data_IF_071585503325
#
_entry.id   IF_071585503325
#
_cell.length_a   1.000
_cell.length_b   1.000
_cell.length_c   1.000
_cell.angle_alpha   90.00
_cell.angle_beta   90.00
_cell.angle_gamma   90.00
#
_symmetry.space_group_name_H-M   'P 1'
#
loop_
_entity.id
_entity.type
_entity.pdbx_description
1 polymer ?
#
# COMPACT_ATOMS: atom_id res chain seq x y z
N UNK A 1 -10.72 8.12 62.01
CA UNK A 1 -11.62 7.26 61.17
C UNK A 1 -12.27 8.26 60.13
N UNK A 2 -11.94 9.28 59.74
CA UNK A 2 -12.40 9.71 58.47
C UNK A 2 -10.88 10.12 57.40
N UNK A 3 -9.78 9.86 57.70
CA UNK A 3 -9.13 10.12 56.77
C UNK A 3 -8.90 8.85 55.96
N UNK A 4 -8.91 7.12 56.63
CA UNK A 4 -8.72 6.36 55.95
C UNK A 4 -9.75 6.42 54.37
N UNK A 5 -10.76 6.96 54.47
CA UNK A 5 -11.82 6.55 53.34
C UNK A 5 -11.60 7.86 51.82
N UNK A 6 -10.67 8.57 52.42
CA UNK A 6 -10.29 10.23 51.11
C UNK A 6 -8.98 9.10 50.60
N UNK A 7 -8.21 8.20 51.20
CA UNK A 7 -7.00 7.65 50.12
C UNK A 7 -7.64 6.52 49.74
N UNK A 8 -8.54 5.86 49.76
CA UNK A 8 -9.38 4.48 49.12
C UNK A 8 -10.24 5.04 48.06
N UNK A 9 -10.68 6.36 48.05
CA UNK A 9 -11.31 6.76 47.33
C UNK A 9 -10.29 8.05 46.12
N UNK A 10 -9.22 8.41 46.39
CA UNK A 10 -8.07 8.75 45.62
C UNK A 10 -7.48 7.48 44.64
N UNK A 11 -7.20 6.31 45.32
CA UNK A 11 -6.91 5.20 44.89
C UNK A 11 -7.76 4.75 43.69
N UNK A 12 -9.16 4.15 43.90
CA UNK A 12 -9.97 3.96 43.27
C UNK A 12 -10.20 5.16 41.80
N UNK A 13 -9.94 5.94 41.87
CA UNK A 13 -9.96 7.04 41.29
C UNK A 13 -9.08 7.52 40.08
N UNK A 14 -7.57 6.85 40.30
CA UNK A 14 -6.86 6.50 39.64
C UNK A 14 -6.65 5.82 38.94
N UNK A 15 -7.27 4.51 39.67
CA UNK A 15 -7.24 2.84 38.54
C UNK A 15 -8.42 3.24 37.69
N UNK A 16 -9.06 4.09 37.88
CA UNK A 16 -10.05 4.26 35.76
C UNK A 16 -9.42 5.30 34.82
N UNK A 17 -8.42 5.83 35.09
CA UNK A 17 -7.52 6.59 34.28
C UNK A 17 -6.72 5.20 33.18
N UNK A 18 -6.58 4.34 33.42
CA UNK A 18 -5.95 3.56 32.40
C UNK A 18 -6.70 2.54 31.36
N UNK A 19 -7.93 2.57 31.41
CA UNK A 19 -8.75 1.67 30.47
C UNK A 19 -9.22 2.60 29.36
N UNK A 20 -8.87 3.43 28.73
CA UNK A 20 -8.97 3.43 27.38
C UNK A 20 -8.18 3.42 26.23
N UNK A 21 -7.76 2.07 25.68
CA UNK A 21 -6.60 1.95 24.34
C UNK A 21 -7.98 2.14 23.50
N UNK A 22 -7.89 3.27 23.00
CA UNK A 22 -8.16 3.39 21.44
C UNK A 22 -7.89 2.11 20.52
N UNK A 23 -8.74 1.05 20.53
CA UNK A 23 -8.58 0.33 19.29
C UNK A 23 -9.29 1.02 18.09
N UNK A 24 -7.77 1.36 17.15
CA UNK A 24 -8.77 2.20 15.89
C UNK A 24 -9.04 1.16 14.98
N UNK A 25 -10.19 1.47 14.40
CA UNK A 25 -10.74 0.54 13.47
C UNK A 25 -9.92 0.67 11.85
N UNK A 26 -9.30 1.61 11.91
CA UNK A 26 -8.56 1.08 10.36
C UNK A 26 -6.96 1.75 10.70
N UNK A 27 -6.24 1.39 9.68
CA UNK A 27 -4.65 1.99 10.00
C UNK A 27 -4.80 2.54 8.61
N UNK A 28 -4.49 3.83 8.41
CA UNK A 28 -4.03 4.59 7.43
C UNK A 28 -2.35 3.70 6.78
N UNK A 29 -1.98 3.44 5.47
CA UNK A 29 -0.62 2.95 5.31
C UNK A 29 0.09 3.98 4.46
N UNK A 30 -0.41 5.21 4.31
CA UNK A 30 0.11 6.10 3.53
C UNK A 30 1.70 6.70 4.65
N UNK A 31 2.43 7.43 3.51
CA UNK A 31 3.57 7.81 4.08
C UNK A 31 4.94 6.67 3.19
N UNK A 32 5.69 7.02 3.63
CA UNK A 32 6.66 6.04 3.02
C UNK A 32 6.98 4.82 2.91
N UNK A 33 7.34 4.50 2.07
CA UNK A 33 7.63 2.67 1.56
C UNK A 33 8.83 2.81 0.89
N UNK A 34 9.52 1.06 1.61
CA UNK A 34 10.34 0.69 0.72
C UNK A 34 9.94 0.62 -1.03
N UNK A 35 11.10 0.78 -1.47
CA UNK A 35 10.68 0.76 -2.93
C UNK A 35 11.56 -0.01 -3.96
N UNK A 36 11.02 -0.49 -5.11
CA UNK A 36 11.94 -1.42 -6.13
C UNK A 36 11.53 -1.12 -8.11
N UNK A 37 11.55 -1.03 -8.81
CA UNK A 37 11.15 -1.10 -10.45
C UNK A 37 11.70 -2.39 -10.43
N UNK A 38 11.19 -3.39 -10.94
CA UNK A 38 11.58 -4.70 -11.32
C UNK A 38 11.53 -5.05 -13.02
N UNK A 39 12.37 -4.25 -13.58
CA UNK A 39 12.31 -3.74 -15.23
C UNK A 39 12.36 -5.35 -15.74
N UNK A 40 13.09 -6.12 -15.42
CA UNK A 40 13.49 -7.70 -16.06
C UNK A 40 11.94 -8.59 -15.53
N UNK A 41 11.67 -7.85 -14.28
CA UNK A 41 10.10 -9.22 -13.99
C UNK A 41 10.42 -10.58 -13.43
N UNK A 42 11.86 -10.36 -12.82
CA UNK A 42 12.18 -11.57 -12.03
C UNK A 42 12.00 -11.23 -10.50
N UNK A 43 11.59 -10.57 -9.98
CA UNK A 43 11.50 -10.28 -8.36
C UNK A 43 10.24 -11.29 -8.09
N UNK A 44 9.47 -12.04 -8.90
CA UNK A 44 8.58 -13.25 -8.25
C UNK A 44 9.51 -14.46 -8.34
N UNK A 45 10.24 -14.58 -9.46
CA UNK A 45 11.26 -15.69 -9.32
C UNK A 45 12.38 -15.60 -8.26
N UNK A 46 12.91 -14.81 -7.78
CA UNK A 46 13.86 -14.06 -6.79
C UNK A 46 13.34 -13.93 -5.31
N UNK A 47 12.01 -14.45 -5.15
CA UNK A 47 11.62 -13.57 -4.13
C UNK A 47 11.74 -12.37 -3.09
N UNK A 48 11.38 -11.42 -4.02
CA UNK A 48 11.28 -9.54 -3.52
C UNK A 48 10.68 -9.72 -2.20
N UNK A 49 9.15 -10.59 -2.58
CA UNK A 49 8.75 -10.29 -1.30
C UNK A 49 9.46 -10.70 0.06
N UNK A 50 10.06 -11.07 0.28
CA UNK A 50 11.14 -11.50 1.34
C UNK A 50 12.64 -11.01 1.38
N UNK A 51 12.39 -9.88 0.74
CA UNK A 51 13.27 -8.81 0.98
C UNK A 51 13.68 -7.40 1.17
N UNK A 52 13.90 -6.44 1.67
CA UNK A 52 14.01 -5.24 1.41
C UNK A 52 14.72 -4.66 0.46
N UNK A 53 14.07 -3.66 0.29
CA UNK A 53 14.65 -2.49 -1.13
C UNK A 53 15.38 -1.20 -0.50
N UNK A 54 16.03 -1.06 -1.51
CA UNK A 54 16.66 0.43 -1.13
C UNK A 54 16.51 1.81 -1.03
N UNK A 55 15.48 1.75 -2.39
CA UNK A 55 14.52 2.71 -2.65
C UNK A 55 13.48 2.97 -1.73
N UNK A 56 13.18 4.50 -1.86
CA UNK A 56 11.73 4.72 -0.90
C UNK A 56 10.93 5.19 -1.78
N UNK A 57 9.40 5.52 -1.48
CA UNK A 57 8.95 6.34 -2.69
C UNK A 57 7.34 6.82 -0.94
N UNK A 58 6.95 7.92 -1.40
CA UNK A 58 5.91 8.53 -0.64
C UNK A 58 4.72 7.97 -1.23
N UNK A 59 3.89 7.37 -0.50
CA UNK A 59 2.41 7.07 -1.10
C UNK A 59 1.24 7.53 0.03
N UNK A 60 -0.08 8.15 -0.48
CA UNK A 60 -0.54 8.29 -2.02
C UNK A 60 0.52 9.04 -3.35
N UNK A 61 1.02 8.72 -4.33
CA UNK A 61 1.67 9.24 -5.12
C UNK A 61 2.01 8.24 -6.36
N UNK A 62 2.82 8.88 -7.21
CA UNK A 62 3.21 8.13 -8.50
C UNK A 62 4.87 7.70 -8.94
N UNK A 63 4.98 7.05 -9.26
CA UNK A 63 6.66 6.78 -10.14
C UNK A 63 7.14 8.30 -10.09
N UNK A 64 6.21 8.79 -11.27
CA UNK A 64 6.17 9.72 -11.80
C UNK A 64 7.12 10.89 -10.64
N UNK A 65 5.98 11.34 -9.95
CA UNK A 65 5.93 12.58 -8.90
C UNK A 65 7.56 12.16 -8.19
N UNK A 66 7.77 10.49 -7.72
CA UNK A 66 8.93 9.91 -7.12
C UNK A 66 10.07 10.30 -7.82
N UNK A 67 10.42 11.02 -9.06
CA UNK A 67 11.49 11.01 -10.29
C UNK A 67 11.85 9.23 -10.39
N UNK A 68 10.61 8.75 -10.74
CA UNK A 68 11.39 6.76 -11.20
C UNK A 68 10.85 6.61 -12.20
N UNK A 69 11.54 5.80 -13.16
CA UNK A 69 11.41 5.80 -14.29
C UNK A 69 12.68 5.93 -15.74
N UNK A 70 11.89 6.25 -16.59
CA UNK A 70 13.16 6.77 -17.72
C UNK A 70 12.47 8.35 -17.83
N UNK A 71 13.26 9.24 -17.73
CA UNK A 71 13.27 10.59 -17.92
C UNK A 71 12.55 10.98 -19.36
N UNK A 72 11.66 11.74 -19.72
CA UNK A 72 11.28 12.43 -21.02
C UNK A 72 12.18 13.60 -21.20
N UNK A 73 12.67 13.01 -22.50
CA UNK A 73 13.68 13.82 -23.37
C UNK A 73 13.03 14.63 -24.15
N UNK A 74 11.28 15.22 -24.29
CA UNK A 74 10.89 14.90 -25.89
C UNK A 74 10.65 17.31 -24.98
N UNK A 75 10.93 17.86 -25.82
CA UNK A 75 11.15 19.57 -25.88
C UNK A 75 9.39 19.76 -25.17
N UNK A 76 9.09 20.65 -24.71
CA UNK A 76 7.98 21.29 -24.73
C UNK A 76 7.28 21.91 -25.74
N UNK A 77 6.35 21.35 -26.68
CA UNK A 77 5.56 21.41 -27.24
C UNK A 77 3.70 21.45 -27.44
N UNK A 78 3.27 22.71 -27.88
CA UNK A 78 1.90 22.28 -27.89
C UNK A 78 1.12 21.44 -29.12
N UNK A 79 1.75 20.11 -29.69
CA UNK A 79 1.69 19.37 -30.87
C UNK A 79 0.79 18.18 -29.22
N UNK A 80 -0.33 17.36 -30.87
CA UNK A 80 -1.27 16.58 -30.53
C UNK A 80 -0.46 14.97 -29.87
N UNK A 81 0.52 15.12 -30.35
CA UNK A 81 1.18 13.81 -29.56
C UNK A 81 1.78 13.91 -27.96
N UNK A 82 2.03 15.54 -27.53
CA UNK A 82 2.06 15.98 -26.39
C UNK A 82 1.09 15.91 -25.31
N UNK A 83 -0.12 16.59 -25.96
CA UNK A 83 -1.11 17.28 -25.47
C UNK A 83 -1.81 15.62 -25.19
N UNK A 84 -2.15 14.89 -25.83
CA UNK A 84 -2.47 13.32 -25.52
C UNK A 84 -1.58 12.32 -24.55
N UNK A 85 -0.53 12.73 -24.46
CA UNK A 85 0.52 12.05 -23.57
C UNK A 85 0.62 12.36 -22.00
N UNK A 86 -0.10 13.83 -21.80
CA UNK A 86 -0.35 14.43 -20.37
C UNK A 86 1.32 14.28 -19.73
N UNK A 87 2.01 15.11 -20.35
CA UNK A 87 3.88 15.13 -20.43
C UNK A 87 4.03 14.74 -19.02
N UNK A 88 4.34 13.16 -19.07
CA UNK A 88 4.90 13.26 -17.64
C UNK A 88 6.72 13.27 -17.68
N UNK A 89 7.09 13.77 -16.56
CA UNK A 89 8.23 13.75 -16.52
C UNK A 89 9.34 12.51 -16.54
N UNK A 90 8.90 11.45 -15.95
CA UNK A 90 9.29 10.10 -15.71
C UNK A 90 8.62 8.82 -16.57
N UNK A 91 8.69 8.05 -17.05
CA UNK A 91 7.94 6.97 -17.80
C UNK A 91 8.29 5.37 -17.23
N UNK A 92 7.38 4.61 -16.77
CA UNK A 92 7.81 3.44 -16.47
C UNK A 92 6.18 2.29 -16.56
N UNK A 93 6.45 1.36 -17.26
CA UNK A 93 5.81 0.71 -17.42
C UNK A 93 6.54 -0.66 -17.06
N UNK A 94 5.93 -1.61 -16.78
CA UNK A 94 6.79 -2.96 -15.76
C UNK A 94 6.53 -2.92 -14.16
N UNK A 95 6.41 -4.14 -13.40
CA UNK A 95 6.15 -4.34 -12.30
C UNK A 95 6.90 -3.18 -11.73
N UNK A 96 6.67 -3.17 -10.64
CA UNK A 96 7.06 -2.19 -9.22
C UNK A 96 6.57 -3.25 -8.16
N UNK A 97 7.57 -2.94 -7.05
CA UNK A 97 7.50 -3.61 -5.92
C UNK A 97 7.90 -2.81 -4.75
N UNK A 98 6.27 -2.78 -3.85
CA UNK A 98 6.54 -1.69 -2.66
C UNK A 98 6.37 -2.77 -0.79
N UNK A 99 7.02 -2.29 -0.12
CA UNK A 99 6.95 -2.58 0.85
C UNK A 99 6.90 -1.82 2.29
N UNK A 100 6.28 -2.49 3.56
CA UNK A 100 6.14 -1.45 4.59
C UNK A 100 5.63 -2.53 5.52
N UNK A 101 6.66 -2.28 6.75
CA UNK A 101 6.28 -2.39 8.16
C UNK A 101 4.95 -1.98 8.78
N UNK A 102 3.82 -2.95 9.47
CA UNK A 102 2.57 -2.37 9.92
C UNK A 102 2.73 -2.87 11.13
N UNK A 103 2.11 -1.90 11.95
CA UNK A 103 2.00 -2.69 13.35
C UNK A 103 0.25 -2.66 13.47
N UNK A 104 0.13 -3.95 13.68
CA UNK A 104 -1.14 -4.53 14.40
C UNK A 104 -1.50 -4.49 15.06
N UNK A 105 -2.46 -3.80 16.14
CA UNK A 105 -2.93 -3.30 17.27
C UNK A 105 -3.46 -4.49 17.84
N UNK A 106 -3.53 -5.01 19.32
CA UNK A 106 -3.86 -6.63 19.92
C UNK A 106 -4.95 -6.48 20.08
N UNK A 107 -5.83 -5.04 20.06
CA UNK A 107 -7.44 -5.34 19.90
C UNK A 107 -7.81 -5.50 18.37
N UNK A 108 -6.89 -6.08 17.39
CA UNK A 108 -7.47 -6.70 16.66
C UNK A 108 -7.15 -7.78 16.32
N UNK A 109 -7.05 -8.62 17.39
CA UNK A 109 -6.86 -10.10 18.03
C UNK A 109 -8.61 -10.73 17.12
N UNK A 110 -8.61 -11.77 16.36
CA UNK A 110 -9.90 -12.22 16.13
C UNK A 110 -10.92 -11.44 15.20
N UNK A 111 -10.19 -10.56 14.58
CA UNK A 111 -11.04 -9.34 13.65
C UNK A 111 -10.81 -10.13 12.16
N UNK A 112 -11.73 -9.50 11.45
CA UNK A 112 -11.77 -9.67 10.55
C UNK A 112 -10.41 -8.35 9.68
N UNK A 113 -9.84 -8.87 8.54
CA UNK A 113 -8.39 -7.21 8.46
C UNK A 113 -8.26 -7.64 7.45
N UNK A 114 -8.96 -5.99 6.50
CA UNK A 114 -8.73 -5.88 5.45
C UNK A 114 -8.15 -5.11 4.59
N UNK A 115 -6.93 -5.30 3.51
CA UNK A 115 -6.81 -4.28 2.80
C UNK A 115 -6.85 -3.78 1.76
N UNK A 116 -7.33 -2.59 1.84
CA UNK A 116 -7.82 -1.61 0.47
C UNK A 116 -6.55 -0.71 -0.26
N UNK A 117 -6.75 -1.16 -0.93
CA UNK A 117 -6.07 -0.94 -2.09
C UNK A 117 -6.89 0.28 -3.22
N UNK A 118 -6.47 1.64 -2.95
CA UNK A 118 -7.56 2.36 -4.02
C UNK A 118 -6.54 2.72 -5.05
N UNK A 119 -7.51 3.20 -6.89
CA UNK A 119 -6.63 3.60 -7.69
C UNK A 119 -5.12 3.04 -7.78
N UNK A 120 -5.22 1.72 -7.53
CA UNK A 120 -3.59 1.41 -7.92
C UNK A 120 -4.30 0.65 -9.28
N UNK A 121 -3.46 0.94 -10.62
CA UNK A 121 -3.14 0.92 -11.46
C UNK A 121 -2.08 -0.14 -12.53
N UNK A 122 -2.54 -1.40 -12.41
CA UNK A 122 -3.21 -2.07 -13.08
C UNK A 122 -3.56 -3.30 -12.34
N UNK A 123 -3.07 -4.11 -12.25
CA UNK A 123 -2.80 -5.33 -11.54
C UNK A 123 -1.95 -5.36 -10.09
N UNK A 124 -2.57 -6.06 -8.88
CA UNK A 124 -2.02 -6.27 -7.82
C UNK A 124 -1.67 -7.68 -7.14
N UNK A 125 -0.65 -7.36 -6.53
CA UNK A 125 -0.43 -9.22 -5.68
C UNK A 125 -0.37 -8.66 -4.84
N UNK A 126 -0.18 -9.05 -3.45
CA UNK A 126 -0.13 -9.27 -2.10
C UNK A 126 1.00 -10.03 -1.10
N UNK A 127 1.86 -9.64 -0.37
CA UNK A 127 2.22 -10.78 0.39
C UNK A 127 2.21 -10.18 2.07
N UNK A 128 2.33 -11.43 2.97
CA UNK A 128 2.48 -10.85 4.48
C UNK A 128 3.71 -11.53 4.61
N UNK A 129 4.65 -10.89 5.49
CA UNK A 129 6.00 -11.77 5.74
C UNK A 129 6.44 -12.93 4.70
N UNK A 130 6.68 -12.24 3.25
CA UNK A 130 7.32 -13.05 2.57
C UNK A 130 6.41 -14.28 1.98
N UNK A 131 5.12 -14.65 2.43
CA UNK A 131 3.91 -15.29 2.17
C UNK A 131 2.96 -14.48 1.16
N UNK A 132 2.45 -15.28 0.02
CA UNK A 132 1.36 -15.12 -0.79
C UNK A 132 -0.09 -14.99 -0.34
N UNK A 133 -0.79 -13.73 -0.51
CA UNK A 133 -2.14 -13.30 0.05
C UNK A 133 -2.60 -13.82 -1.26
N UNK A 134 -3.44 -15.25 -1.12
CA UNK A 134 -4.28 -15.50 -2.43
C UNK A 134 -5.13 -14.62 -3.22
N UNK A 135 -5.36 -14.78 -4.19
CA UNK A 135 -5.90 -13.70 -5.27
C UNK A 135 -4.82 -12.65 -5.53
N UNK A 136 -5.08 -12.65 -7.28
CA UNK A 136 -4.27 -11.34 -8.10
C UNK A 136 -5.69 -10.30 -7.97
N UNK A 137 -5.58 -8.74 -8.35
CA UNK A 137 -6.84 -8.18 -8.16
C UNK A 137 -6.37 -7.36 -9.53
N UNK A 138 -6.96 -6.83 -9.90
CA UNK A 138 -7.12 -6.28 -11.54
C UNK A 138 -8.16 -5.59 -11.66
N UNK A 139 -8.20 -4.27 -11.81
CA UNK A 139 -8.85 -3.04 -11.99
C UNK A 139 -8.01 -1.77 -12.65
N UNK A 140 -9.26 -1.04 -13.24
CA UNK A 140 -8.54 0.22 -13.50
C UNK A 140 -9.30 1.46 -12.87
N UNK A 141 -10.35 0.99 -12.10
CA UNK A 141 -11.21 1.83 -11.57
C UNK A 141 -11.44 1.56 -9.96
N UNK A 142 -11.88 0.45 -9.82
CA UNK A 142 -12.41 -0.02 -8.58
C UNK A 142 -11.44 -0.54 -7.60
N UNK A 143 -11.57 -0.30 -6.39
CA UNK A 143 -10.20 -0.54 -5.11
C UNK A 143 -10.02 -1.83 -5.44
N UNK A 144 -8.83 -2.18 -5.18
CA UNK A 144 -8.63 -3.99 -4.35
C UNK A 144 -8.74 -3.94 -3.35
N UNK A 145 -8.97 -5.23 -3.10
CA UNK A 145 -9.43 -5.48 -1.57
C UNK A 145 -9.09 -6.91 -1.39
N UNK A 146 -8.15 -7.29 -0.44
CA UNK A 146 -7.53 -8.10 0.28
C UNK A 146 -7.74 -8.83 1.70
N UNK A 147 -8.41 -10.02 2.15
CA UNK A 147 -8.61 -10.25 3.10
C UNK A 147 -7.54 -11.28 3.69
N UNK A 148 -6.91 -10.15 4.93
CA UNK A 148 -5.49 -10.49 5.58
C UNK A 148 -5.81 -11.08 6.91
N UNK A 149 -6.78 -11.75 7.15
CA UNK A 149 -7.19 -11.84 8.45
C UNK A 149 -6.89 -13.06 9.12
N UNK A 150 -6.21 -14.40 7.85
CA UNK A 150 -5.51 -15.53 8.62
C UNK A 150 -4.03 -14.95 8.40
N UNK A 151 -3.09 -14.44 7.80
CA UNK A 151 -2.07 -13.45 7.48
C UNK A 151 -1.65 -12.71 8.41
N UNK A 152 -2.67 -11.71 9.07
CA UNK A 152 -2.26 -10.47 10.38
C UNK A 152 -2.63 -11.46 11.77
N UNK A 153 -1.98 -11.39 12.58
CA UNK A 153 -2.02 -11.32 14.01
C UNK A 153 -1.50 -9.92 14.52
N UNK A 154 -1.57 -9.85 16.05
CA UNK A 154 -1.30 -8.34 16.67
C UNK A 154 0.39 -8.55 16.28
N UNK A 155 1.07 -7.55 16.18
CA UNK A 155 2.69 -7.14 16.46
C UNK A 155 2.69 -6.72 14.57
N UNK A 156 4.07 -6.56 14.88
CA UNK A 156 5.00 -6.40 13.20
C UNK A 156 4.50 -7.33 12.35
N UNK A 157 4.37 -6.77 11.04
CA UNK A 157 4.44 -7.48 9.89
C UNK A 157 5.10 -6.58 8.99
N UNK A 158 5.26 -7.25 8.11
CA UNK A 158 5.49 -6.77 6.39
C UNK A 158 4.79 -6.90 5.43
N UNK A 159 3.91 -6.05 5.22
CA UNK A 159 2.85 -6.20 4.17
C UNK A 159 4.19 -5.32 2.55
N UNK A 160 3.87 -6.53 1.54
CA UNK A 160 4.53 -6.72 0.56
C UNK A 160 3.61 -6.57 -1.15
N UNK A 161 3.93 -5.55 -1.86
CA UNK A 161 2.48 -5.43 -2.71
C UNK A 161 3.50 -5.54 -4.48
N UNK A 162 3.33 -6.16 -4.86
CA UNK A 162 3.78 -6.21 -6.67
C UNK A 162 2.59 -5.15 -7.48
N UNK A 163 2.42 -4.22 -8.16
CA UNK A 163 1.64 -3.33 -9.01
C UNK A 163 2.44 -3.71 -10.33
N UNK A 164 1.64 -4.47 -11.18
CA UNK A 164 1.96 -4.45 -12.48
C UNK A 164 1.02 -3.69 -13.65
N UNK A 165 1.74 -2.15 -14.11
CA UNK A 165 0.49 -1.43 -15.09
C UNK A 165 1.32 -1.40 -16.15
N UNK A 166 1.53 -2.76 -16.61
CA UNK A 166 1.56 -3.20 -18.18
C UNK A 166 0.09 -3.51 -18.73
N UNK A 167 0.20 -3.13 -20.04
CA UNK A 167 -1.39 -3.33 -20.97
C UNK A 167 -1.30 -5.07 -21.08
N UNK A 168 -2.47 -5.29 -20.52
CA UNK A 168 -3.00 -6.61 -20.36
C UNK A 168 -3.58 -7.62 -21.68
N UNK A 169 -4.34 -6.40 -22.02
CA UNK A 169 -5.42 -6.41 -23.67
C UNK A 169 -5.08 -6.07 -24.69
N UNK A 170 -5.57 -6.00 -25.72
CA UNK A 170 -5.52 -5.29 -27.16
C UNK A 170 -6.29 -4.20 -26.84
N UNK A 171 -6.31 -2.91 -26.15
CA UNK A 171 -7.27 -2.19 -25.92
C UNK A 171 -6.87 -1.33 -27.17
N UNK A 172 -8.12 -0.95 -27.88
CA UNK A 172 -7.63 -0.38 -28.75
C UNK A 172 -8.12 1.31 -28.82
N UNK A 173 -7.39 2.46 -29.46
CA UNK A 173 -7.83 3.50 -29.32
C UNK A 173 -9.60 4.05 -29.22
N UNK A 174 -10.17 3.04 -30.28
CA UNK A 174 -11.66 3.00 -30.28
C UNK A 174 -12.34 2.32 -29.40
N UNK A 175 -11.77 1.34 -28.47
CA UNK A 175 -12.54 0.92 -27.38
C UNK A 175 -12.32 1.51 -26.21
N UNK A 176 -11.40 2.70 -26.20
CA UNK A 176 -11.45 3.67 -24.86
C UNK A 176 -12.66 4.42 -24.87
N UNK A 177 -13.41 4.97 -25.94
CA UNK A 177 -13.98 6.14 -26.62
C UNK A 177 -15.70 5.28 -26.33
N UNK A 178 -15.74 4.15 -25.85
CA UNK A 178 -17.03 3.90 -25.63
C UNK A 178 -16.80 2.95 -24.46
N UNK A 179 -15.82 3.62 -23.43
CA UNK A 179 -15.63 2.97 -21.93
C UNK A 179 -15.61 4.44 -20.91
#
# INVERSE_FOLDING_TARGET
MRRINIYLLLTGLLMCLFSCKNNPSHISLAGEWEFALDSTDTGINENWAGQNFKNTILLPGTTDDAGYGTPNKLAPAIQKPQVLHLTRKNSYVGPAWYSKEVDIPSGWKEKAIELKLERVIWQTSVWVDGKQVEGMQESLVAPHLYDLTEHLTPGKHKITIRVDNRKRYDITAGDMAHA
#
